data_IF_760793845609
#
_entry.id   IF_760793845609
#
_cell.length_a   1.000
_cell.length_b   1.000
_cell.length_c   1.000
_cell.angle_alpha   90.00
_cell.angle_beta   90.00
_cell.angle_gamma   90.00
#
_symmetry.space_group_name_H-M   'P 1'
#
loop_
_entity.id
_entity.type
_entity.pdbx_description
1 polymer ?
#
# COMPACT_ATOMS: atom_id res chain seq x y z
N UNK A 1 16.11 3.58 4.69
CA UNK A 1 15.26 2.65 5.00
C UNK A 1 14.08 2.93 3.44
N UNK A 2 14.34 2.15 2.27
CA UNK A 2 12.97 2.70 0.83
C UNK A 2 11.87 3.01 1.49
N UNK A 3 10.94 3.52 1.20
CA UNK A 3 9.73 3.52 1.96
C UNK A 3 9.01 2.25 1.36
N UNK A 4 9.02 1.60 0.45
CA UNK A 4 8.62 -0.08 0.14
C UNK A 4 8.84 -1.18 1.38
N UNK A 5 10.39 -0.98 2.11
CA UNK A 5 10.37 -2.01 3.06
C UNK A 5 10.05 -1.27 4.23
N UNK A 6 9.73 -0.13 4.09
CA UNK A 6 9.18 0.44 5.47
C UNK A 6 7.47 0.03 5.56
N UNK A 7 6.68 -0.07 4.48
CA UNK A 7 5.23 -0.23 3.95
C UNK A 7 5.23 -2.01 4.29
N UNK A 8 6.11 -2.44 3.76
CA UNK A 8 6.55 -4.31 4.17
C UNK A 8 5.83 -4.48 5.08
N UNK A 9 6.91 -4.09 6.19
CA UNK A 9 7.29 -4.15 7.23
C UNK A 9 6.02 -4.07 8.12
N UNK A 10 5.71 -2.92 7.67
CA UNK A 10 4.28 -2.63 8.84
C UNK A 10 3.07 -3.05 8.81
N UNK A 11 2.79 -3.49 7.28
CA UNK A 11 1.55 -4.52 6.61
C UNK A 11 2.26 -6.34 7.35
N UNK A 12 2.86 -6.40 7.19
CA UNK A 12 3.48 -7.95 7.65
C UNK A 12 3.48 -7.78 9.51
N UNK A 13 3.89 -6.85 10.35
CA UNK A 13 3.67 -6.97 11.28
C UNK A 13 2.23 -6.75 11.90
N UNK A 14 1.31 -6.07 11.44
CA UNK A 14 0.13 -6.03 11.57
C UNK A 14 -0.91 -7.06 11.14
N UNK A 15 -0.46 -7.63 10.23
CA UNK A 15 -1.81 -8.69 9.66
C UNK A 15 -1.33 -9.91 9.21
N UNK A 16 0.30 -10.40 8.89
CA UNK A 16 0.56 -11.42 8.93
C UNK A 16 0.13 -12.33 7.65
N UNK A 17 0.38 -11.66 6.66
CA UNK A 17 -0.86 -11.40 5.16
C UNK A 17 -0.15 -13.04 4.86
N UNK A 18 -0.47 -13.75 4.20
CA UNK A 18 -0.32 -14.89 3.40
C UNK A 18 0.17 -14.54 1.84
N UNK A 19 -0.16 -13.59 1.32
CA UNK A 19 0.48 -12.90 -0.26
C UNK A 19 0.57 -11.36 0.37
N UNK A 20 1.52 -10.70 -0.16
CA UNK A 20 1.86 -9.40 -0.36
C UNK A 20 2.73 -8.92 -1.37
N UNK A 21 2.34 -7.67 -1.94
CA UNK A 21 2.70 -7.16 -2.99
C UNK A 21 2.57 -5.90 -3.27
N UNK A 22 3.96 -5.19 -3.38
CA UNK A 22 4.26 -3.82 -3.46
C UNK A 22 4.56 -3.56 -4.78
N UNK A 23 4.28 -2.74 -5.37
CA UNK A 23 4.84 -2.20 -6.25
C UNK A 23 4.36 -0.85 -6.50
N UNK A 24 5.52 -0.26 -6.99
CA UNK A 24 5.99 0.82 -7.61
C UNK A 24 5.61 1.49 -9.08
N UNK A 25 4.50 2.45 -9.21
CA UNK A 25 3.40 2.16 -10.44
C UNK A 25 3.66 3.78 -11.13
N UNK A 26 4.66 4.36 -10.10
CA UNK A 26 5.41 6.13 -10.70
C UNK A 26 5.71 5.73 -12.31
N UNK A 27 6.96 4.74 -12.13
CA UNK A 27 7.06 4.72 -13.82
C UNK A 27 5.80 4.39 -14.70
N UNK A 28 5.28 3.72 -14.29
CA UNK A 28 3.93 3.78 -15.40
C UNK A 28 3.07 5.28 -16.05
N UNK A 29 3.31 5.79 -14.88
CA UNK A 29 3.00 7.02 -15.34
C UNK A 29 3.87 8.30 -15.89
N UNK A 30 5.21 7.91 -16.08
CA UNK A 30 6.47 8.78 -17.00
C UNK A 30 5.88 9.45 -18.18
N UNK A 31 5.85 11.05 -17.99
CA UNK A 31 5.63 11.57 -19.44
C UNK A 31 4.30 11.97 -19.55
N UNK A 32 3.48 11.46 -18.11
CA UNK A 32 2.28 11.81 -18.19
C UNK A 32 1.76 12.89 -16.90
N UNK A 33 0.72 13.54 -17.00
CA UNK A 33 -0.08 14.73 -15.95
C UNK A 33 0.23 14.12 -14.56
N UNK A 34 0.70 14.62 -13.77
CA UNK A 34 0.91 14.19 -12.48
C UNK A 34 2.32 12.74 -12.32
N UNK A 35 2.93 13.41 -12.92
CA UNK A 35 4.14 12.33 -12.81
C UNK A 35 5.22 12.98 -11.70
N UNK A 36 5.82 12.50 -11.16
CA UNK A 36 6.66 13.09 -10.19
C UNK A 36 8.20 11.94 -10.17
N UNK A 37 8.84 12.97 -10.95
CA UNK A 37 10.47 12.81 -10.19
C UNK A 37 11.40 12.22 -9.31
N UNK A 38 11.68 11.05 -9.19
CA UNK A 38 12.07 10.24 -8.13
C UNK A 38 11.39 9.04 -7.57
N UNK A 39 9.78 8.76 -8.36
CA UNK A 39 9.14 7.87 -7.95
C UNK A 39 8.58 7.48 -7.01
N UNK A 40 8.50 6.76 -6.05
CA UNK A 40 7.53 6.64 -4.96
C UNK A 40 6.52 7.51 -4.90
N UNK A 41 5.89 7.90 -5.59
CA UNK A 41 4.64 8.59 -5.41
C UNK A 41 3.05 7.98 -5.84
N UNK A 42 3.55 6.80 -6.98
CA UNK A 42 2.14 5.60 -6.87
C UNK A 42 2.54 4.68 -6.80
N UNK A 43 1.48 3.43 -6.22
CA UNK A 43 1.99 2.45 -5.54
C UNK A 43 0.26 1.74 -5.16
N UNK A 44 0.87 0.29 -6.10
CA UNK A 44 0.06 -0.94 -5.84
C UNK A 44 0.34 -2.04 -4.96
N UNK A 45 -0.78 -2.27 -4.03
CA UNK A 45 -0.45 -2.95 -2.70
C UNK A 45 -1.22 -4.02 -2.73
N UNK A 46 -1.00 -5.31 -2.99
CA UNK A 46 -2.44 -6.51 -3.40
C UNK A 46 -1.94 -7.11 -2.06
N UNK A 47 -2.54 -7.41 -1.12
CA UNK A 47 -2.90 -7.77 0.27
C UNK A 47 -3.97 -9.24 0.14
N UNK A 48 -3.32 -10.73 0.81
CA UNK A 48 -4.45 -11.52 1.36
C UNK A 48 -3.93 -11.98 2.73
N UNK A 49 -5.07 -11.22 3.65
CA UNK A 49 -4.73 -11.85 4.83
C UNK A 49 -6.05 -12.39 5.43
N UNK A 50 -6.15 -13.65 6.60
CA UNK A 50 -7.05 -14.31 6.73
C UNK A 50 -7.78 -12.89 7.86
N UNK A 51 -7.39 -12.07 8.33
CA UNK A 51 -7.78 -11.27 9.32
C UNK A 51 -8.93 -9.95 8.80
N UNK A 52 -8.50 -9.62 7.18
CA UNK A 52 -9.43 -9.31 6.87
C UNK A 52 -11.08 -9.93 6.42
N UNK A 53 -10.95 -11.42 6.80
CA UNK A 53 -11.92 -11.94 5.88
C UNK A 53 -13.40 -11.60 6.69
N UNK A 54 -13.50 -11.00 8.20
CA UNK A 54 -15.07 -10.82 8.38
C UNK A 54 -14.93 -8.92 8.46
N UNK A 55 -14.09 -8.39 7.47
CA UNK A 55 -14.07 -6.82 7.40
C UNK A 55 -14.66 -6.59 6.28
N UNK A 56 -15.77 -5.77 6.22
CA UNK A 56 -16.22 -5.02 5.32
C UNK A 56 -14.73 -4.19 3.85
N UNK A 57 -15.38 -3.76 2.92
CA UNK A 57 -14.36 -3.30 1.97
C UNK A 57 -13.88 -1.87 2.86
N UNK A 58 -14.64 -1.29 3.25
CA UNK A 58 -14.04 0.20 3.43
C UNK A 58 -13.43 0.06 4.93
N UNK A 59 -13.36 -1.43 6.49
CA UNK A 59 -12.54 -1.44 7.02
C UNK A 59 -11.19 -2.26 6.58
N UNK A 60 -11.15 -2.74 5.37
CA UNK A 60 -10.59 -3.30 5.10
C UNK A 60 -9.34 -1.84 4.46
N UNK A 61 -9.91 -0.88 4.24
CA UNK A 61 -8.90 0.00 3.88
C UNK A 61 -8.38 1.12 4.88
N UNK A 62 -9.11 1.11 5.60
CA UNK A 62 -8.66 1.97 7.20
C UNK A 62 -7.91 1.13 7.79
N UNK A 63 -7.69 0.00 7.59
CA UNK A 63 -7.27 -0.99 8.53
C UNK A 63 -5.83 -1.31 7.22
N UNK A 64 -5.80 -1.04 6.16
CA UNK A 64 -4.02 -0.94 5.89
C UNK A 64 -3.55 0.72 5.97
N UNK A 65 -4.51 1.59 5.61
CA UNK A 65 -3.82 2.84 6.16
C UNK A 65 -3.18 2.94 7.51
N UNK A 66 -4.24 2.39 8.22
CA UNK A 66 -3.61 2.67 10.05
C UNK A 66 -2.45 2.03 10.29
N UNK A 67 -2.51 0.95 9.44
CA UNK A 67 -1.18 -0.04 9.79
C UNK A 67 0.02 0.45 8.64
N UNK A 68 -0.21 1.21 7.98
CA UNK A 68 0.79 2.06 7.26
C UNK A 68 1.07 3.67 7.94
N UNK A 69 0.52 4.20 8.81
CA UNK A 69 0.45 5.06 9.39
C UNK A 69 0.22 6.60 8.56
N UNK A 70 0.21 7.32 9.21
CA UNK A 70 -0.06 9.08 8.92
C UNK A 70 0.92 9.63 8.14
N UNK A 71 2.33 8.87 8.28
CA UNK A 71 3.48 9.38 8.01
C UNK A 71 3.49 8.86 6.54
N UNK A 72 3.81 7.85 6.21
CA UNK A 72 3.58 7.04 5.16
C UNK A 72 2.59 7.28 4.11
N UNK A 73 1.59 7.15 4.13
CA UNK A 73 0.35 7.80 3.71
C UNK A 73 0.37 9.38 3.04
N UNK A 74 0.96 10.02 3.74
CA UNK A 74 1.00 11.46 3.71
C UNK A 74 2.46 11.76 2.44
N UNK A 75 3.12 10.70 2.24
CA UNK A 75 4.35 10.63 1.40
C UNK A 75 3.68 9.88 0.57
N UNK A 76 3.02 9.40 0.05
CA UNK A 76 2.88 8.76 -1.02
C UNK A 76 1.10 9.65 -1.61
N UNK A 77 1.60 9.54 -3.64
CA UNK A 77 0.83 10.50 -3.93
C UNK A 77 -1.05 9.52 -3.93
N UNK A 78 -0.32 8.80 -4.76
CA UNK A 78 -1.67 7.51 -5.17
C UNK A 78 -1.26 6.48 -4.41
N UNK A 79 -2.33 5.44 -3.53
CA UNK A 79 -2.43 4.61 -3.22
C UNK A 79 -3.73 3.68 -4.06
N UNK A 80 -3.33 2.91 -4.62
CA UNK A 80 -4.49 1.43 -4.92
C UNK A 80 -4.37 0.44 -4.47
N UNK A 81 -5.23 -0.19 -3.78
CA UNK A 81 -5.20 -0.87 -2.89
C UNK A 81 -6.17 -2.35 -2.92
N UNK A 82 -5.79 -3.49 -3.34
CA UNK A 82 -6.52 -4.79 -3.35
C UNK A 82 -6.41 -6.00 -2.44
N UNK A 83 -7.17 -6.32 -1.74
CA UNK A 83 -7.60 -6.68 -0.93
C UNK A 83 -8.29 -7.84 -0.23
N UNK A 84 -7.82 -8.87 0.15
CA UNK A 84 -8.61 -10.02 0.26
C UNK A 84 -8.51 -10.96 1.38
N UNK A 85 -9.11 -11.85 2.23
CA UNK A 85 -8.89 -12.18 3.08
C UNK A 85 -9.73 -13.65 3.14
#
# INVERSE_FOLDING_TARGET
>A
MPIVDEMRDRLESAFAPNDLSIVDESEAHRGHSGYQEGGESHWRITINAPAFAPMSRIERHRAVHAALGPDIVARIHALALKISG
#
